data_IF_715008313935
#
_entry.id   IF_715008313935
#
_cell.length_a   1.000
_cell.length_b   1.000
_cell.length_c   1.000
_cell.angle_alpha   90.00
_cell.angle_beta   90.00
_cell.angle_gamma   90.00
#
_symmetry.space_group_name_H-M   'P 1'
#
loop_
_entity.id
_entity.type
_entity.pdbx_description
1 polymer ?
#
# COMPACT_ATOMS: atom_id res chain seq x y z
N UNK A 1 13.01 -11.20 1.30
CA UNK A 1 14.10 -10.73 1.58
C UNK A 1 15.67 -12.01 1.79
N UNK A 2 15.58 -12.37 2.92
CA UNK A 2 16.87 -13.74 2.83
C UNK A 2 16.83 -14.85 1.52
N UNK A 3 16.07 -15.20 0.95
CA UNK A 3 16.11 -16.00 -0.12
C UNK A 3 16.63 -15.38 -1.83
N UNK A 4 16.01 -14.24 -1.40
CA UNK A 4 16.75 -13.28 -3.00
C UNK A 4 18.29 -13.34 -2.67
N UNK A 5 18.46 -12.76 -1.36
CA UNK A 5 19.78 -12.82 -1.31
C UNK A 5 21.26 -14.29 -1.09
N UNK A 6 20.70 -14.82 -1.21
CA UNK A 6 21.10 -16.42 -1.18
C UNK A 6 21.40 -16.31 -2.62
N UNK A 7 20.57 -16.43 -3.32
CA UNK A 7 20.56 -16.82 -5.44
C UNK A 7 21.36 -15.36 -5.55
N UNK A 8 21.95 -14.14 -5.16
CA UNK A 8 22.77 -12.92 -5.37
C UNK A 8 24.19 -13.83 -5.40
N UNK A 9 24.70 -14.62 -4.60
CA UNK A 9 25.49 -15.21 -4.00
C UNK A 9 26.11 -16.14 -4.70
N UNK A 10 25.44 -17.02 -4.99
CA UNK A 10 25.12 -17.89 -6.30
C UNK A 10 25.60 -17.66 -7.90
N UNK A 11 25.16 -16.45 -8.01
CA UNK A 11 25.08 -15.89 -9.28
C UNK A 11 26.54 -15.48 -9.31
N UNK A 12 27.07 -14.97 -8.58
CA UNK A 12 28.07 -13.99 -8.56
C UNK A 12 29.00 -15.51 -8.71
N UNK A 13 29.06 -16.77 -7.68
CA UNK A 13 30.14 -17.65 -7.71
C UNK A 13 29.63 -18.64 -8.97
N UNK A 14 28.53 -18.56 -10.09
CA UNK A 14 28.23 -18.96 -11.17
C UNK A 14 29.20 -18.21 -12.26
N UNK A 15 28.96 -16.60 -12.04
CA UNK A 15 29.89 -16.11 -12.82
C UNK A 15 31.48 -16.49 -13.07
N UNK A 16 32.03 -16.66 -11.84
CA UNK A 16 33.50 -16.29 -11.68
C UNK A 16 33.70 -18.00 -11.35
N UNK A 17 32.96 -18.85 -12.11
CA UNK A 17 33.80 -20.48 -11.95
C UNK A 17 33.48 -21.28 -10.68
N UNK A 18 33.20 -20.34 -10.01
CA UNK A 18 33.87 -21.22 -7.95
C UNK A 18 32.57 -22.03 -7.71
N UNK A 19 31.24 -22.45 -8.87
CA UNK A 19 30.66 -22.91 -8.12
C UNK A 19 30.70 -24.59 -8.07
N UNK A 20 30.36 -25.24 -7.11
CA UNK A 20 30.32 -26.62 -6.67
C UNK A 20 28.61 -27.25 -7.72
N UNK A 21 29.03 -28.62 -7.82
CA UNK A 21 28.19 -29.02 -9.04
C UNK A 21 27.15 -28.92 -8.30
N UNK A 22 26.44 -29.26 -6.65
CA UNK A 22 25.45 -29.16 -6.38
C UNK A 22 24.88 -27.70 -6.51
N UNK A 23 25.54 -26.71 -5.78
CA UNK A 23 25.14 -25.06 -6.45
C UNK A 23 24.56 -24.62 -7.46
N UNK A 24 25.29 -25.27 -8.52
CA UNK A 24 25.27 -24.92 -9.47
C UNK A 24 23.86 -25.31 -10.37
N UNK A 25 22.99 -26.73 -9.94
CA UNK A 25 22.19 -27.06 -10.40
C UNK A 25 21.03 -26.89 -9.37
N UNK A 26 21.21 -26.47 -8.13
CA UNK A 26 20.16 -25.65 -7.75
C UNK A 26 20.34 -24.02 -8.27
N UNK A 27 20.61 -23.03 -8.86
CA UNK A 27 21.04 -22.08 -9.59
C UNK A 27 20.03 -22.49 -10.80
N UNK A 28 20.83 -22.88 -12.09
CA UNK A 28 19.83 -23.36 -12.47
C UNK A 28 18.23 -23.65 -13.14
N UNK A 29 18.33 -24.60 -12.03
CA UNK A 29 16.57 -24.47 -11.21
C UNK A 29 15.85 -23.47 -10.55
N UNK A 30 16.52 -22.78 -9.98
CA UNK A 30 15.79 -21.30 -9.62
C UNK A 30 15.78 -20.48 -11.13
N UNK A 31 17.28 -20.38 -11.94
CA UNK A 31 16.62 -19.78 -13.04
C UNK A 31 15.04 -20.13 -13.99
N UNK A 32 15.19 -21.49 -14.41
CA UNK A 32 13.91 -22.22 -14.91
C UNK A 32 13.21 -21.86 -14.31
N UNK A 33 12.67 -21.07 -12.75
CA UNK A 33 11.18 -21.04 -12.19
C UNK A 33 10.25 -19.92 -13.08
N UNK A 34 11.42 -18.68 -13.38
CA UNK A 34 10.50 -17.38 -13.78
C UNK A 34 11.83 -16.55 -15.06
N UNK A 35 11.10 -16.00 -16.17
CA UNK A 35 11.89 -15.31 -17.14
C UNK A 35 11.84 -14.04 -16.19
N UNK A 36 11.58 -13.15 -15.13
CA UNK A 36 12.50 -12.61 -14.71
C UNK A 36 13.54 -13.11 -13.85
N UNK A 37 13.84 -14.41 -13.15
CA UNK A 37 14.86 -14.30 -13.31
C UNK A 37 15.89 -14.51 -14.03
N UNK A 38 15.38 -15.34 -14.88
CA UNK A 38 16.25 -14.97 -16.35
C UNK A 38 17.00 -13.66 -16.68
N UNK A 39 16.50 -12.97 -17.12
CA UNK A 39 16.18 -11.34 -16.99
C UNK A 39 17.08 -10.64 -15.96
N UNK A 40 17.20 -10.89 -14.52
CA UNK A 40 17.50 -10.69 -13.83
C UNK A 40 19.13 -10.97 -14.23
N UNK A 41 19.07 -12.37 -14.03
CA UNK A 41 20.85 -13.27 -14.24
C UNK A 41 21.92 -12.33 -15.28
N UNK A 42 20.92 -12.11 -17.12
CA UNK A 42 21.05 -11.53 -18.11
C UNK A 42 22.45 -10.02 -17.76
N UNK A 43 21.28 -9.43 -17.16
CA UNK A 43 22.09 -7.97 -16.60
C UNK A 43 23.06 -8.18 -15.92
N UNK A 44 22.96 -9.21 -14.69
CA UNK A 44 24.74 -9.38 -14.03
C UNK A 44 25.47 -10.44 -15.24
N UNK A 45 25.58 -10.91 -15.79
CA UNK A 45 26.41 -11.31 -16.72
C UNK A 45 27.08 -10.36 -17.72
N UNK A 46 26.06 -9.02 -18.49
CA UNK A 46 26.09 -7.90 -18.77
C UNK A 46 27.66 -7.44 -17.95
N UNK A 47 27.27 -7.00 -16.39
CA UNK A 47 28.52 -6.38 -15.53
C UNK A 47 29.29 -6.82 -15.64
N UNK A 48 29.40 -8.52 -15.32
CA UNK A 48 30.31 -9.05 -15.44
C UNK A 48 31.40 -8.99 -16.16
N UNK A 49 30.72 -9.30 -17.91
CA UNK A 49 31.90 -8.68 -18.71
C UNK A 49 32.24 -7.72 -18.81
N UNK A 50 31.81 -6.53 -18.74
CA UNK A 50 32.07 -5.35 -18.66
C UNK A 50 33.02 -5.11 -17.84
N UNK A 51 32.92 -5.87 -16.60
CA UNK A 51 34.25 -6.04 -15.65
C UNK A 51 35.53 -6.50 -15.86
N UNK A 52 35.54 -7.75 -17.07
CA UNK A 52 36.36 -8.56 -17.27
C UNK A 52 37.28 -7.59 -18.47
N UNK A 53 36.05 -7.05 -19.02
CA UNK A 53 36.89 -6.13 -20.41
C UNK A 53 37.83 -5.15 -20.03
N UNK A 54 37.22 -4.53 -18.74
CA UNK A 54 38.64 -3.21 -18.00
C UNK A 54 39.24 -3.69 -16.74
N UNK A 55 39.48 -4.99 -17.27
CA UNK A 55 40.95 -5.77 -16.55
C UNK A 55 42.00 -5.55 -17.45
N UNK A 56 42.64 -4.13 -17.43
CA UNK A 56 43.47 -3.52 -18.08
C UNK A 56 45.58 -4.56 -17.43
N UNK A 57 45.17 -5.33 -18.22
CA UNK A 57 45.99 -7.06 -17.39
C UNK A 57 46.90 -7.12 -18.61
N UNK A 58 46.47 -6.56 -19.85
CA UNK A 58 47.56 -7.07 -20.67
C UNK A 58 48.79 -6.18 -21.57
N UNK A 59 49.03 -5.11 -20.40
CA UNK A 59 50.34 -4.01 -20.75
C UNK A 59 50.95 -3.84 -19.98
N UNK A 60 50.64 -4.61 -18.62
CA UNK A 60 51.92 -3.83 -17.71
C UNK A 60 52.92 -5.55 -17.84
N UNK A 61 54.37 -5.07 -18.50
CA UNK A 61 55.37 -6.13 -18.43
C UNK A 61 56.40 -5.95 -16.85
N UNK A 62 55.87 -7.01 -16.28
CA UNK A 62 56.23 -7.09 -14.64
C UNK A 62 57.59 -7.25 -14.27
N UNK A 63 58.77 -7.57 -15.48
CA UNK A 63 60.12 -7.94 -15.86
C UNK A 63 60.39 -6.29 -16.05
N UNK A 64 59.91 -5.36 -16.64
CA UNK A 64 60.46 -4.18 -17.02
C UNK A 64 59.98 -3.37 -16.01
N UNK A 65 58.84 -3.63 -14.67
CA UNK A 65 58.82 -2.85 -13.43
C UNK A 65 59.48 -3.46 -12.56
N UNK A 66 60.11 -5.04 -12.56
CA UNK A 66 60.76 -5.09 -11.26
C UNK A 66 62.26 -4.70 -11.81
N UNK A 67 62.45 -4.79 -12.91
CA UNK A 67 63.97 -4.28 -13.46
C UNK A 67 64.02 -2.84 -12.97
N UNK A 68 62.94 -2.35 -13.36
CA UNK A 68 63.20 -0.37 -12.55
C UNK A 68 63.31 -0.20 -10.94
N UNK A 69 62.18 -1.60 -10.76
CA UNK A 69 62.73 -1.12 -8.92
C UNK A 69 64.00 -1.70 -8.40
N UNK A 70 64.49 -2.92 -9.14
CA UNK A 70 65.75 -3.37 -8.81
C UNK A 70 66.93 -2.64 -8.91
N UNK A 71 66.79 -1.44 -10.21
CA UNK A 71 67.99 -0.46 -10.41
C UNK A 71 67.92 0.55 -9.51
N UNK A 72 66.58 0.88 -8.97
CA UNK A 72 66.36 2.20 -8.07
C UNK A 72 66.92 1.19 -6.69
N UNK A 73 67.01 0.36 -6.62
CA UNK A 73 67.44 -0.60 -4.89
C UNK A 73 69.15 -0.25 -5.54
N UNK A 74 70.11 -0.57 -6.75
CA UNK A 74 71.23 -0.51 -6.94
C UNK A 74 71.53 0.88 -6.47
N UNK A 75 71.00 2.09 -7.10
CA UNK A 75 71.23 3.20 -6.88
C UNK A 75 70.76 3.88 -5.46
N UNK A 76 70.07 3.06 -4.34
CA UNK A 76 69.98 3.39 -2.98
C UNK A 76 71.39 2.77 -1.99
N UNK A 77 72.19 1.97 -2.87
CA UNK A 77 73.49 1.26 -2.02
C UNK A 77 74.44 1.89 -2.12
N UNK A 78 74.68 2.91 -3.26
CA UNK A 78 75.83 4.17 -3.39
C UNK A 78 76.27 5.12 -1.91
N UNK A 79 76.87 4.53 -1.45
CA UNK A 79 77.69 5.31 -0.14
C UNK A 79 77.51 6.87 -0.51
N UNK A 80 76.77 7.66 -0.01
CA UNK A 80 76.93 9.13 -0.63
C UNK A 80 77.37 9.73 0.46
N UNK A 81 78.27 10.28 0.04
CA UNK A 81 79.48 11.73 1.57
C UNK A 81 78.18 12.18 2.20
N UNK A 82 78.56 12.43 3.07
CA UNK A 82 77.82 13.09 4.47
C UNK A 82 77.08 14.46 4.23
N UNK A 83 76.33 14.42 3.82
CA UNK A 83 75.27 15.88 3.56
C UNK A 83 74.07 15.91 4.62
N UNK A 84 74.71 17.21 5.62
CA UNK A 84 74.16 17.95 6.49
C UNK A 84 72.82 17.03 6.94
N UNK A 85 72.75 16.90 8.13
CA UNK A 85 71.22 16.46 8.71
C UNK A 85 70.27 17.30 8.63
N UNK A 86 69.15 17.50 7.75
CA UNK A 86 68.51 18.19 7.70
C UNK A 86 66.94 17.59 8.43
N UNK A 87 66.97 18.20 9.85
CA UNK A 87 66.14 17.94 10.85
C UNK A 87 64.28 17.22 9.87
N UNK A 88 64.33 16.27 9.61
CA UNK A 88 63.45 15.41 9.05
C UNK A 88 61.93 16.13 10.59
N UNK A 89 60.95 17.17 10.11
CA UNK A 89 60.16 17.56 10.89
C UNK A 89 59.01 15.73 11.21
N UNK A 90 59.51 14.97 12.18
CA UNK A 90 58.26 14.52 12.49
C UNK A 90 57.09 14.63 11.66
N UNK A 91 56.32 13.50 10.58
CA UNK A 91 55.16 13.64 10.35
C UNK A 91 54.42 13.45 11.16
N UNK A 92 53.83 14.91 11.87
CA UNK A 92 52.47 15.00 13.06
C UNK A 92 51.84 13.58 13.04
N UNK A 93 51.69 12.98 13.46
CA UNK A 93 50.64 11.43 13.91
C UNK A 93 49.30 12.20 14.22
N UNK A 94 49.25 13.25 14.32
CA UNK A 94 48.10 14.10 14.35
C UNK A 94 47.10 14.72 13.37
N UNK A 95 47.83 14.46 11.61
CA UNK A 95 47.88 14.81 10.65
C UNK A 95 46.78 13.47 10.48
N UNK A 96 47.44 12.40 10.61
CA UNK A 96 46.57 11.19 10.59
C UNK A 96 45.62 10.54 10.87
N UNK A 97 45.86 11.16 12.52
CA UNK A 97 44.59 10.92 13.52
C UNK A 97 43.19 11.85 13.05
N UNK A 98 43.84 12.89 12.62
CA UNK A 98 42.74 14.18 12.08
C UNK A 98 42.02 13.52 10.90
N UNK A 99 42.77 12.95 9.63
CA UNK A 99 42.61 12.37 8.73
C UNK A 99 41.10 11.44 9.01
N UNK A 100 41.58 10.26 9.68
CA UNK A 100 40.79 8.86 10.33
C UNK A 100 39.33 9.53 11.18
N UNK A 101 39.48 10.69 12.11
CA UNK A 101 38.55 11.19 12.70
C UNK A 101 37.49 12.23 11.62
N UNK A 102 38.32 12.47 10.24
CA UNK A 102 36.83 13.03 9.55
C UNK A 102 36.46 12.29 8.83
N UNK A 103 37.35 11.25 8.15
CA UNK A 103 36.34 10.20 7.41
C UNK A 103 35.22 9.30 8.45
N UNK A 104 35.89 9.12 9.64
CA UNK A 104 34.59 8.29 10.50
C UNK A 104 33.86 9.83 11.12
N UNK A 105 33.77 10.96 10.87
CA UNK A 105 32.54 12.01 11.22
C UNK A 105 31.71 12.05 9.94
N UNK A 106 32.41 11.87 8.83
CA UNK A 106 31.79 11.38 7.22
C UNK A 106 30.72 10.60 7.54
N UNK A 107 31.43 9.09 7.78
CA UNK A 107 30.83 7.88 8.06
C UNK A 107 29.43 8.27 9.13
N UNK A 108 29.70 8.96 10.04
CA UNK A 108 28.60 9.14 11.51
C UNK A 108 27.83 9.74 10.37
N UNK A 109 27.69 10.86 9.68
CA UNK A 109 27.08 12.08 9.14
C UNK A 109 26.29 11.01 8.02
N UNK A 110 26.76 10.45 7.30
CA UNK A 110 25.89 9.16 6.38
C UNK A 110 25.43 8.43 6.97
N UNK A 111 25.38 7.74 7.68
CA UNK A 111 24.65 7.00 8.40
C UNK A 111 23.32 7.85 9.33
N UNK A 112 24.02 9.30 9.88
CA UNK A 112 22.47 9.84 10.38
C UNK A 112 21.87 10.09 9.19
N UNK A 113 22.10 10.82 8.19
CA UNK A 113 21.23 10.82 7.19
C UNK A 113 20.57 10.44 6.53
N UNK A 114 21.35 9.12 6.21
CA UNK A 114 20.53 7.37 5.80
C UNK A 114 19.09 7.07 6.60
N UNK A 115 19.58 7.87 7.96
CA UNK A 115 19.07 6.77 9.34
C UNK A 115 17.53 8.28 9.55
N UNK A 116 17.74 8.86 8.91
CA UNK A 116 16.84 10.13 8.89
C UNK A 116 15.76 10.28 7.88
N UNK A 117 15.13 8.53 7.71
CA UNK A 117 13.81 8.68 6.68
C UNK A 117 12.89 9.08 7.85
N UNK A 118 12.73 10.72 7.35
CA UNK A 118 11.19 11.08 8.51
C UNK A 118 9.99 10.09 8.23
N UNK A 119 10.14 9.51 8.60
CA UNK A 119 8.43 9.11 8.73
C UNK A 119 7.35 10.11 8.66
N UNK A 120 6.58 9.76 7.26
CA UNK A 120 5.45 10.76 7.28
C UNK A 120 4.96 11.14 8.77
N UNK A 121 4.56 12.08 9.18
CA UNK A 121 3.77 12.24 10.14
C UNK A 121 2.06 11.57 9.60
N UNK A 122 1.75 10.86 10.37
CA UNK A 122 0.17 10.41 10.04
C UNK A 122 -1.17 11.13 10.68
N UNK A 123 -1.72 11.55 9.72
CA UNK A 123 -2.62 12.33 10.12
C UNK A 123 -4.29 11.86 10.03
N UNK A 124 -5.04 11.96 11.30
CA UNK A 124 -6.11 10.88 11.35
C UNK A 124 -7.70 11.93 11.10
N UNK A 125 -8.67 11.11 10.55
CA UNK A 125 -9.65 11.86 9.64
C UNK A 125 -11.06 11.57 10.56
N UNK A 126 -11.53 11.84 11.53
CA UNK A 126 -12.44 10.75 12.11
C UNK A 126 -14.08 12.21 11.80
N UNK A 127 -15.28 11.46 11.13
CA UNK A 127 -16.34 11.33 10.64
C UNK A 127 -17.32 11.13 11.92
N UNK A 128 -17.78 12.23 12.74
CA UNK A 128 -18.84 12.09 13.62
C UNK A 128 -20.34 11.83 12.97
N UNK A 129 -20.38 12.68 12.04
CA UNK A 129 -21.68 12.79 10.77
C UNK A 129 -21.06 12.73 10.08
N UNK A 130 -22.15 12.19 8.40
CA UNK A 130 -22.09 12.49 6.63
C UNK A 130 -21.34 13.80 6.56
N UNK A 131 -19.61 13.32 5.64
CA UNK A 131 -19.40 14.69 5.08
C UNK A 131 -19.98 15.13 4.21
N UNK A 132 -20.84 15.99 3.71
CA UNK A 132 -20.93 17.00 2.62
C UNK A 132 -19.99 17.01 1.35
N UNK A 133 -18.85 17.36 2.09
CA UNK A 133 -17.77 17.39 0.95
C UNK A 133 -16.54 16.56 1.19
N UNK A 134 -15.94 16.06 0.16
CA UNK A 134 -14.79 15.14 0.59
C UNK A 134 -13.90 15.65 0.99
N UNK A 135 -12.91 14.78 1.94
CA UNK A 135 -11.66 14.63 2.32
C UNK A 135 -10.88 14.62 1.39
N UNK A 136 -10.12 15.86 0.95
CA UNK A 136 -8.95 15.52 -0.07
C UNK A 136 -7.56 15.16 0.80
N UNK A 137 -7.50 13.80 -0.17
CA UNK A 137 -5.92 13.38 0.00
C UNK A 137 -4.70 14.29 -0.70
N UNK A 138 -3.36 13.99 -0.11
CA UNK A 138 -2.14 14.61 -0.48
C UNK A 138 -2.22 14.08 -2.20
N UNK A 139 -2.58 13.02 -2.30
CA UNK A 139 -2.47 12.40 -4.02
C UNK A 139 -3.52 13.47 -4.46
N UNK A 140 -4.40 13.91 -4.56
CA UNK A 140 -5.80 14.11 -5.56
C UNK A 140 -6.80 13.60 -5.14
N UNK A 141 -6.60 12.13 -4.63
CA UNK A 141 -7.37 11.38 -4.41
C UNK A 141 -9.03 12.34 -3.41
N UNK A 142 -10.26 11.73 -3.46
CA UNK A 142 -11.51 12.24 -2.99
C UNK A 142 -12.19 11.22 -1.77
N UNK A 143 -12.30 11.88 -0.73
CA UNK A 143 -13.17 10.70 0.06
C UNK A 143 -14.19 11.16 0.49
N UNK A 144 -15.50 10.66 0.65
CA UNK A 144 -16.54 11.05 1.10
C UNK A 144 -16.68 10.35 2.52
N UNK A 145 -17.00 10.33 3.78
CA UNK A 145 -17.02 9.45 4.81
C UNK A 145 -18.78 9.76 5.77
N UNK A 146 -18.86 8.44 5.07
CA UNK A 146 -20.45 8.40 6.36
C UNK A 146 -19.83 8.60 8.02
N UNK A 147 -21.42 9.05 8.92
CA UNK A 147 -20.90 9.22 10.11
C UNK A 147 -20.41 8.14 11.16
N UNK A 148 -19.57 8.05 11.23
CA UNK A 148 -18.55 7.27 12.41
C UNK A 148 -17.72 6.68 11.54
N UNK A 149 -17.15 7.26 10.66
CA UNK A 149 -16.32 6.42 9.99
C UNK A 149 -14.48 7.46 10.59
N UNK A 150 -13.44 6.21 10.12
CA UNK A 150 -12.14 7.32 10.56
C UNK A 150 -11.20 6.47 8.85
N UNK A 151 -10.41 7.62 8.49
CA UNK A 151 -9.19 7.34 7.75
C UNK A 151 -8.20 8.38 8.14
N UNK A 152 -6.98 7.32 8.69
CA UNK A 152 -5.43 7.55 8.62
C UNK A 152 -4.72 7.54 7.66
N UNK A 153 -4.06 8.68 7.28
CA UNK A 153 -3.36 8.78 5.74
C UNK A 153 -2.15 9.74 6.07
N UNK A 154 -0.84 9.24 5.25
CA UNK A 154 0.11 10.19 5.36
C UNK A 154 -0.02 11.71 5.26
N UNK A 155 0.42 12.55 5.88
CA UNK A 155 0.95 13.96 5.39
C UNK A 155 1.37 14.45 4.12
N UNK A 156 1.81 13.05 3.51
CA UNK A 156 2.52 13.16 2.47
C UNK A 156 2.52 11.59 1.78
N UNK A 157 2.42 10.77 0.14
CA UNK A 157 2.65 9.93 0.25
C UNK A 157 4.26 9.90 -0.29
N UNK A 158 4.76 9.43 0.28
CA UNK A 158 6.55 9.24 -0.26
C UNK A 158 7.37 7.81 -0.60
N UNK A 159 6.17 7.02 -0.38
CA UNK A 159 6.63 5.83 -1.47
C UNK A 159 5.62 5.46 -2.45
N UNK A 160 6.39 4.37 -3.44
CA UNK A 160 5.87 3.77 -4.31
C UNK A 160 4.48 3.20 -4.03
N UNK A 161 3.84 3.30 -3.09
CA UNK A 161 2.29 2.45 -2.58
C UNK A 161 1.88 3.88 -1.69
N UNK A 162 0.48 4.61 -1.54
CA UNK A 162 0.10 5.30 -1.18
C UNK A 162 -0.97 4.43 -0.23
N UNK A 163 -0.43 4.17 0.78
CA UNK A 163 -1.00 3.43 1.97
C UNK A 163 -1.74 4.47 3.01
N UNK A 164 -2.89 3.88 2.97
CA UNK A 164 -4.07 4.36 4.35
C UNK A 164 -4.47 3.22 5.21
N UNK A 165 -5.02 3.83 6.10
CA UNK A 165 -5.85 2.60 6.75
C UNK A 165 -7.15 3.25 7.33
N UNK A 166 -8.64 2.45 7.43
CA UNK A 166 -9.60 2.82 7.43
C UNK A 166 -10.28 2.00 8.16
N UNK A 167 -11.53 2.63 8.90
CA UNK A 167 -12.96 1.72 9.41
C UNK A 167 -14.35 2.87 9.31
N UNK A 168 -15.04 1.78 9.15
CA UNK A 168 -16.55 2.39 9.07
C UNK A 168 -17.19 2.46 7.71
N UNK A 169 -17.92 3.88 6.70
CA UNK A 169 -18.15 3.45 5.37
C UNK A 169 -17.89 4.93 4.65
N UNK A 170 -17.52 4.76 3.76
CA UNK A 170 -16.88 5.80 2.65
C UNK A 170 -17.04 5.30 1.12
N UNK A 171 -17.38 6.43 0.47
CA UNK A 171 -16.97 6.44 -1.49
C UNK A 171 -15.83 7.24 -1.49
N UNK A 172 -14.62 6.41 -1.90
CA UNK A 172 -13.52 6.73 -2.64
C UNK A 172 -13.48 6.62 -3.68
N UNK A 173 -12.99 8.00 -3.91
CA UNK A 173 -12.44 8.06 -5.46
C UNK A 173 -11.01 9.18 -5.62
N UNK A 174 -10.44 7.20 -6.18
CA UNK A 174 -9.19 7.62 -5.82
C UNK A 174 -8.45 8.20 -7.57
N UNK A 175 -7.75 8.97 -7.59
CA UNK A 175 -6.68 9.53 -8.88
C UNK A 175 -5.95 8.58 -9.49
N UNK A 176 -6.22 8.93 -10.12
CA UNK A 176 -5.10 7.38 -11.48
C UNK A 176 -3.81 7.63 -11.37
N UNK A 177 -2.90 6.80 -10.76
CA UNK A 177 -1.60 6.70 -10.94
C UNK A 177 -1.02 5.07 -10.86
N UNK A 178 -0.73 5.10 -12.30
CA UNK A 178 -0.63 3.20 -12.45
C UNK A 178 0.71 2.82 -11.82
N UNK A 179 1.46 3.84 -11.69
CA UNK A 179 3.04 3.27 -10.92
C UNK A 179 2.85 3.26 -9.44
N UNK A 180 1.83 3.97 -8.78
CA UNK A 180 1.94 4.16 -7.34
C UNK A 180 0.38 3.57 -6.97
N UNK A 181 0.07 2.16 -6.73
CA UNK A 181 -0.70 2.09 -6.14
C UNK A 181 -1.47 2.40 -4.75
N UNK A 182 -2.48 2.76 -5.05
CA UNK A 182 -3.73 2.99 -3.87
C UNK A 182 -3.59 1.73 -2.81
N UNK A 183 -3.55 1.88 -1.74
CA UNK A 183 -4.03 1.00 -0.92
C UNK A 183 -4.76 1.39 -0.08
N UNK A 184 -5.53 0.66 1.15
CA UNK A 184 -6.62 0.84 1.94
C UNK A 184 -6.11 -0.54 2.66
N UNK A 185 -5.29 -0.27 4.21
CA UNK A 185 -5.37 -1.22 4.61
C UNK A 185 -6.33 -1.63 5.91
N UNK A 186 -6.92 -2.68 6.67
CA UNK A 186 -7.87 -2.37 7.60
C UNK A 186 -7.12 -4.21 8.33
N UNK A 187 -7.94 -4.66 9.58
CA UNK A 187 -7.25 -5.47 10.11
C UNK A 187 -6.67 -6.84 9.72
N UNK A 188 -7.02 -7.43 8.57
CA UNK A 188 -7.47 -8.56 8.33
C UNK A 188 -7.08 -8.48 6.72
N UNK A 189 -7.43 -7.81 6.09
CA UNK A 189 -7.91 -7.37 4.46
C UNK A 189 -7.32 -6.20 4.23
N UNK A 190 -7.15 -6.12 2.58
CA UNK A 190 -6.94 -4.91 1.98
C UNK A 190 -7.56 -4.36 0.68
N UNK A 191 -7.25 -3.06 0.34
CA UNK A 191 -8.25 -3.14 -1.02
C UNK A 191 -6.79 -2.34 -2.08
N UNK A 192 -6.51 -2.58 -3.01
CA UNK A 192 -5.53 -1.76 -3.86
C UNK A 192 -6.23 -1.45 -5.10
N UNK A 193 -5.83 -0.37 -5.34
CA UNK A 193 -6.44 0.78 -6.85
C UNK A 193 -5.17 1.16 -7.59
N UNK A 194 -5.71 1.36 -8.85
CA UNK A 194 -4.69 2.64 -9.50
C UNK A 194 -5.20 3.64 -10.04
N UNK A 195 -6.54 3.73 -9.94
CA UNK A 195 -7.31 4.93 -9.89
C UNK A 195 -9.07 4.24 -10.36
N UNK A 196 -9.42 4.43 -9.11
CA UNK A 196 -10.86 3.63 -9.00
C UNK A 196 -11.80 4.39 -8.15
N UNK A 197 -13.30 4.28 -8.76
CA UNK A 197 -14.11 4.20 -7.73
C UNK A 197 -15.17 3.34 -7.15
N UNK A 198 -15.03 3.37 -5.76
CA UNK A 198 -15.94 2.10 -5.34
C UNK A 198 -16.47 2.71 -3.77
N UNK A 199 -17.02 2.07 -3.16
CA UNK A 199 -17.90 2.43 -1.97
C UNK A 199 -17.19 1.05 -1.02
N UNK A 200 -16.82 1.22 -0.33
CA UNK A 200 -16.36 0.22 1.20
C UNK A 200 -17.13 0.33 2.36
N UNK A 201 -17.59 -0.27 2.64
CA UNK A 201 -18.02 -0.44 4.43
C UNK A 201 -17.56 -1.40 4.97
N UNK A 202 -16.46 -1.03 6.09
CA UNK A 202 -15.58 -1.65 6.83
C UNK A 202 -16.03 -1.59 8.13
N UNK A 203 -17.51 -1.75 9.09
CA UNK A 203 -17.98 -1.22 10.05
C UNK A 203 -17.46 -2.05 10.89
N UNK A 204 -16.75 -2.03 12.33
CA UNK A 204 -16.31 -2.34 13.39
C UNK A 204 -17.48 -3.04 13.68
N UNK A 205 -16.92 -4.50 14.48
CA UNK A 205 -18.04 -5.30 14.73
C UNK A 205 -18.69 -5.98 14.22
N UNK A 206 -18.93 -6.08 12.61
CA UNK A 206 -19.74 -5.99 11.57
C UNK A 206 -19.01 -7.65 11.28
N UNK A 207 -19.81 -8.74 11.03
CA UNK A 207 -19.64 -10.22 10.30
C UNK A 207 -18.85 -9.99 9.08
N UNK A 208 -19.30 -9.23 8.46
CA UNK A 208 -19.03 -8.56 7.25
C UNK A 208 -18.58 -7.28 6.42
N UNK A 209 -17.41 -7.11 5.57
CA UNK A 209 -17.21 -5.87 5.49
C UNK A 209 -17.57 -6.25 3.56
N UNK A 210 -18.24 -4.75 2.88
CA UNK A 210 -18.16 -4.74 1.25
C UNK A 210 -17.55 -3.79 0.68
N UNK A 211 -17.29 -4.17 -0.48
CA UNK A 211 -16.58 -3.24 -1.40
C UNK A 211 -17.50 -3.05 -2.46
N UNK A 212 -18.19 -2.13 -3.27
CA UNK A 212 -18.72 -1.83 -4.19
C UNK A 212 -17.87 -1.03 -5.11
N UNK A 213 -17.75 -2.04 -6.01
CA UNK A 213 -16.81 -1.43 -7.21
C UNK A 213 -17.65 -0.97 -8.39
N UNK A 214 -17.70 0.63 -8.48
CA UNK A 214 -18.40 1.65 -9.78
C UNK A 214 -17.77 1.72 -11.01
N UNK A 215 -16.71 2.04 -10.68
CA UNK A 215 -15.84 2.26 -12.10
C UNK A 215 -14.15 1.92 -11.65
N UNK A 216 -13.74 1.63 -12.41
CA UNK A 216 -12.14 1.07 -12.60
C UNK A 216 -11.96 -0.37 -12.22
N UNK A 217 -10.66 -0.57 -11.54
CA UNK A 217 -10.62 -2.05 -11.03
C UNK A 217 -9.77 -1.74 -9.52
N UNK A 218 -10.44 -3.23 -9.11
CA UNK A 218 -10.31 -2.96 -7.77
C UNK A 218 -9.93 -4.48 -7.52
N UNK A 219 -8.28 -4.38 -6.72
CA UNK A 219 -8.05 -5.96 -5.79
C UNK A 219 -8.17 -5.88 -4.59
N UNK A 220 -9.13 -7.09 -3.94
CA UNK A 220 -9.22 -7.19 -2.24
C UNK A 220 -7.91 -8.36 -2.58
N UNK A 221 -7.60 -7.96 -0.80
CA UNK A 221 -6.36 -9.21 -0.53
C UNK A 221 -6.80 -9.10 0.84
N UNK A 222 -6.64 -10.82 1.25
CA UNK A 222 -6.20 -10.93 2.81
C UNK A 222 -5.05 -11.01 3.17
N UNK A 223 -4.29 -10.63 4.18
CA UNK A 223 -2.87 -10.95 4.76
C UNK A 223 -3.21 -11.60 6.25
N UNK A 224 -1.85 -12.04 6.29
CA UNK A 224 -1.50 -12.40 8.17
C UNK A 224 -0.62 -10.93 8.30
N UNK A 225 -1.13 -10.41 9.50
CA UNK A 225 -0.38 -9.61 10.59
C UNK A 225 1.21 -10.57 10.69
N UNK A 226 1.53 -11.28 10.89
CA UNK A 226 2.69 -11.94 11.31
C UNK A 226 3.92 -12.39 10.15
N UNK A 227 2.25 -12.61 9.17
CA UNK A 227 3.58 -12.81 7.51
C UNK A 227 3.51 -11.92 6.74
N UNK A 228 4.30 -11.54 6.42
CA UNK A 228 4.46 -10.01 4.97
C UNK A 228 3.89 -11.07 3.29
N UNK A 229 2.89 -11.70 3.32
CA UNK A 229 2.24 -12.42 2.18
C UNK A 229 0.83 -12.59 2.52
N UNK A 230 0.40 -11.96 1.45
CA UNK A 230 -0.81 -12.17 0.75
C UNK A 230 -1.49 -13.68 0.64
N UNK A 231 -3.02 -14.25 1.51
CA UNK A 231 -3.33 -15.37 1.52
C UNK A 231 -4.20 -15.69 0.93
N UNK A 232 -4.65 -14.58 0.35
CA UNK A 232 -5.83 -14.81 -0.82
C UNK A 232 -6.39 -13.15 -1.39
N UNK A 233 -6.57 -14.14 -2.87
CA UNK A 233 -6.97 -12.52 -3.85
C UNK A 233 -7.62 -12.49 -4.70
N UNK A 234 -8.51 -11.36 -4.70
CA UNK A 234 -9.67 -11.30 -5.91
C UNK A 234 -9.73 -10.19 -6.18
N UNK A 235 -10.01 -10.07 -7.95
CA UNK A 235 -9.91 -9.05 -8.29
C UNK A 235 -11.82 -8.43 -8.87
N UNK A 236 -12.19 -7.24 -8.46
CA UNK A 236 -13.40 -6.52 -8.85
C UNK A 236 -13.21 -6.10 -10.18
N UNK A 237 -14.87 -5.94 -10.57
CA UNK A 237 -15.02 -5.71 -12.34
C UNK A 237 -16.38 -4.70 -11.88
N UNK A 238 -16.26 -3.40 -12.37
CA UNK A 238 -17.81 -2.56 -12.16
C UNK A 238 -18.82 -3.42 -12.31
N UNK A 239 -20.07 -3.08 -11.04
CA UNK A 239 -20.95 -3.74 -10.43
C UNK A 239 -21.11 -4.78 -9.82
N UNK A 240 -19.75 -5.46 -9.51
CA UNK A 240 -19.48 -6.40 -8.38
C UNK A 240 -19.33 -5.93 -6.92
N UNK A 241 -19.67 -6.56 -6.19
CA UNK A 241 -19.51 -6.46 -4.85
C UNK A 241 -18.51 -7.94 -4.30
N UNK A 242 -17.63 -6.82 -3.53
CA UNK A 242 -16.77 -7.65 -2.89
C UNK A 242 -16.98 -8.02 -1.27
N UNK A 243 -17.09 -9.20 -0.88
CA UNK A 243 -17.42 -9.69 0.43
C UNK A 243 -16.05 -10.39 1.13
N UNK A 244 -15.92 -9.46 2.51
CA UNK A 244 -14.65 -10.23 3.56
C UNK A 244 -15.58 -11.10 4.50
N UNK A 245 -15.66 -11.74 4.44
CA UNK A 245 -16.09 -12.41 5.73
C UNK A 245 -14.93 -12.97 7.01
N UNK A 246 -15.91 -11.79 8.43
CA UNK A 246 -14.39 -12.20 9.50
C UNK A 246 -14.70 -13.10 10.44
N UNK A 247 -15.71 -13.92 10.50
CA UNK A 247 -15.12 -14.66 11.41
C UNK A 247 -14.28 -16.30 10.56
N UNK A 248 -14.52 -16.16 9.27
CA UNK A 248 -13.63 -16.97 8.06
C UNK A 248 -12.72 -16.31 7.62
N UNK A 249 -12.25 -15.64 7.58
CA UNK A 249 -11.40 -14.48 7.08
C UNK A 249 -11.14 -14.64 5.46
N UNK A 250 -12.32 -14.81 4.42
CA UNK A 250 -12.53 -15.60 3.18
C UNK A 250 -12.93 -14.45 2.62
N UNK A 251 -12.65 -14.06 1.36
CA UNK A 251 -13.14 -13.13 0.48
C UNK A 251 -13.93 -14.15 -0.85
N UNK A 252 -15.03 -13.21 -1.10
CA UNK A 252 -16.34 -13.88 -2.01
C UNK A 252 -16.27 -12.61 -3.08
N UNK A 253 -17.06 -12.99 -3.53
CA UNK A 253 -17.57 -12.13 -4.72
C UNK A 253 -19.15 -12.58 -4.98
N UNK A 254 -19.92 -11.13 -5.29
CA UNK A 254 -21.06 -11.50 -5.73
C UNK A 254 -21.43 -10.03 -7.03
N UNK A 255 -22.86 -10.43 -7.59
CA UNK A 255 -23.17 -9.20 -8.45
C UNK A 255 -23.18 -8.03 -7.21
N UNK A 256 -23.63 -6.77 -7.78
CA UNK A 256 -24.08 -6.10 -6.95
C UNK A 256 -25.90 -5.91 -7.35
N UNK A 257 -26.81 -6.14 -6.55
CA UNK A 257 -27.76 -5.85 -6.97
C UNK A 257 -28.72 -5.45 -5.37
N UNK A 258 -28.09 -4.59 -4.44
CA UNK A 258 -28.70 -3.59 -4.00
C UNK A 258 -28.64 -2.71 -4.31
N UNK A 259 -29.56 -1.53 -4.80
CA UNK A 259 -30.03 -0.32 -4.85
C UNK A 259 -29.59 0.73 -4.17
N UNK A 260 -29.58 0.34 -2.92
CA UNK A 260 -29.68 1.81 -2.11
C UNK A 260 -28.00 1.53 -1.39
N UNK A 261 -27.09 0.55 -1.72
CA UNK A 261 -25.78 1.04 -1.35
C UNK A 261 -25.00 1.87 -1.55
N UNK A 262 -25.50 2.70 -1.78
CA UNK A 262 -24.97 4.40 -2.06
C UNK A 262 -25.86 5.95 -1.60
N UNK A 263 -26.66 5.38 -0.55
CA UNK A 263 -27.96 6.13 -0.91
C UNK A 263 -27.67 6.87 0.90
N UNK A 264 -26.70 6.43 1.67
CA UNK A 264 -26.14 7.21 2.65
C UNK A 264 -25.40 8.34 1.58
N UNK A 265 -25.00 8.27 0.73
CA UNK A 265 -23.71 9.45 -0.41
C UNK A 265 -24.90 10.41 -1.06
N UNK A 266 -26.01 9.34 -1.84
CA UNK A 266 -26.44 10.12 -3.02
C UNK A 266 -27.92 10.87 -2.17
N UNK A 267 -28.28 10.11 -1.36
CA UNK A 267 -29.90 10.88 -0.86
C UNK A 267 -30.57 10.14 -1.49
N UNK A 268 -30.79 8.68 -2.20
CA UNK A 268 -31.50 8.11 -3.09
C UNK A 268 -31.94 7.19 -2.80
N UNK A 269 -33.12 6.78 -2.19
CA UNK A 269 -33.41 5.38 -1.86
C UNK A 269 -34.56 4.68 -2.72
N UNK A 270 -34.33 3.83 -3.41
CA UNK A 270 -35.16 2.81 -4.55
C UNK A 270 -35.13 1.70 -4.11
N UNK A 271 -36.32 1.39 -3.91
CA UNK A 271 -37.36 0.37 -4.02
C UNK A 271 -38.52 -0.76 -4.84
N UNK A 272 -38.40 -1.85 -4.93
CA UNK A 272 -38.72 -2.30 -6.37
C UNK A 272 -39.46 -3.58 -5.49
N UNK A 273 -40.70 -3.61 -5.56
CA UNK A 273 -41.33 -4.76 -5.00
C UNK A 273 -40.98 -5.63 -3.68
N UNK A 274 -40.07 -4.33 -2.72
CA UNK A 274 -39.62 -4.79 -1.49
C UNK A 274 -40.49 -4.88 -0.32
N UNK A 275 -40.22 -6.18 0.72
CA UNK A 275 -41.35 -6.12 1.92
C UNK A 275 -40.89 -4.45 2.45
N UNK A 276 -41.84 -3.63 3.23
CA UNK A 276 -41.78 -2.62 4.12
C UNK A 276 -40.84 -2.70 5.25
N UNK A 277 -40.62 -3.69 6.04
CA UNK A 277 -39.81 -4.03 6.81
C UNK A 277 -38.75 -3.78 7.09
N UNK A 278 -38.16 -4.43 5.71
CA UNK A 278 -36.37 -4.36 4.58
C UNK A 278 -36.33 -3.18 4.30
N UNK A 279 -37.29 -2.69 3.59
CA UNK A 279 -37.05 -1.42 3.35
C UNK A 279 -37.22 0.29 4.72
N UNK A 280 -37.69 -0.07 5.87
CA UNK A 280 -37.50 1.06 6.41
C UNK A 280 -36.31 0.25 7.60
N UNK A 281 -35.91 -0.62 7.60
CA UNK A 281 -34.28 -1.25 7.87
C UNK A 281 -33.14 0.12 7.19
N UNK A 282 -33.80 -0.02 5.75
CA UNK A 282 -32.67 0.70 5.02
C UNK A 282 -33.07 1.89 5.07
N UNK A 283 -34.38 2.78 5.44
CA UNK A 283 -34.45 4.13 5.43
C UNK A 283 -33.86 4.22 6.80
N UNK A 284 -34.39 3.74 7.84
CA UNK A 284 -33.69 3.68 9.00
C UNK A 284 -31.96 3.87 9.52
N UNK A 285 -31.27 3.27 8.16
CA UNK A 285 -30.20 3.53 8.48
C UNK A 285 -29.75 4.55 7.86
N UNK A 286 -30.51 5.37 7.09
CA UNK A 286 -30.02 6.62 6.65
C UNK A 286 -30.85 7.61 6.96
N UNK A 287 -31.55 7.92 7.85
CA UNK A 287 -32.25 9.05 8.29
C UNK A 287 -31.84 8.78 10.04
N UNK A 288 -31.74 10.49 10.56
CA UNK A 288 -32.05 10.25 11.94
C UNK A 288 -33.31 10.25 12.84
N UNK A 289 -34.05 9.74 11.73
CA UNK A 289 -35.51 9.55 12.68
C UNK A 289 -35.57 7.94 12.34
N UNK A 290 -35.94 7.20 13.58
CA UNK A 290 -36.54 5.50 13.69
C UNK A 290 -38.10 5.86 13.02
N UNK A 291 -38.50 4.78 11.95
CA UNK A 291 -39.86 4.46 11.61
C UNK A 291 -39.67 2.79 12.19
N UNK A 292 -40.88 2.83 12.99
CA UNK A 292 -41.80 1.43 13.69
C UNK A 292 -43.27 1.40 13.01
N UNK A 293 -42.82 0.01 12.38
CA UNK A 293 -44.19 -0.35 11.69
C UNK A 293 -45.14 -1.43 12.16
N UNK A 294 -46.09 -1.27 12.72
CA UNK A 294 -47.27 -2.14 13.03
C UNK A 294 -46.98 -3.48 12.66
N UNK A 295 -47.49 -4.62 13.97
CA UNK A 295 -47.41 -5.87 12.96
C UNK A 295 -48.16 -5.83 12.06
N UNK A 296 -49.80 -5.18 12.27
CA UNK A 296 -50.62 -5.39 10.95
C UNK A 296 -50.21 -5.23 9.76
N UNK A 297 -48.68 -4.73 9.51
CA UNK A 297 -48.62 -3.88 7.92
C UNK A 297 -47.53 -4.46 7.83
N UNK A 298 -47.02 -5.80 8.54
CA UNK A 298 -45.41 -6.47 8.16
C UNK A 298 -45.48 -7.33 6.79
N UNK A 299 -47.15 -6.97 6.37
CA UNK A 299 -46.86 -7.94 4.48
C UNK A 299 -47.01 -7.15 3.21
N UNK A 300 -47.30 -5.61 3.59
CA UNK A 300 -47.49 -4.69 2.83
C UNK A 300 -45.80 -4.65 2.14
N UNK A 301 -45.79 -4.30 1.05
CA UNK A 301 -44.27 -3.93 0.07
C UNK A 301 -44.66 -2.56 -0.82
N UNK A 302 -43.18 -2.13 -1.07
CA UNK A 302 -43.14 -0.81 -1.41
C UNK A 302 -42.52 -1.04 -2.84
N UNK A 303 -42.95 -0.25 -3.47
CA UNK A 303 -42.55 0.47 -4.97
C UNK A 303 -42.27 1.73 -5.16
N UNK A 304 -41.21 2.79 -4.98
CA UNK A 304 -40.86 3.55 -4.97
C UNK A 304 -39.45 4.09 -4.57
N UNK A 305 -39.06 5.37 -5.31
CA UNK A 305 -38.12 6.26 -5.04
C UNK A 305 -38.21 7.26 -4.70
N UNK A 306 -37.12 7.77 -3.10
CA UNK A 306 -37.35 8.67 -2.50
C UNK A 306 -36.19 9.62 -3.01
N UNK A 307 -36.12 10.70 -3.29
CA UNK A 307 -34.69 11.47 -3.84
C UNK A 307 -34.40 12.66 -2.88
N UNK A 308 -33.53 12.40 -2.05
CA UNK A 308 -33.08 13.84 -1.05
C UNK A 308 -34.31 14.18 0.22
N UNK A 309 -35.44 13.15 -0.24
CA UNK A 309 -36.08 13.71 0.77
C UNK A 309 -35.80 14.00 2.30
N UNK A 310 -36.07 14.83 2.85
CA UNK A 310 -36.37 15.13 4.52
C UNK A 310 -37.13 13.94 5.23
N UNK A 311 -36.61 14.02 6.39
CA UNK A 311 -37.60 13.42 7.28
C UNK A 311 -38.95 13.34 7.13
N UNK A 312 -39.92 14.44 7.05
CA UNK A 312 -41.01 15.15 7.32
C UNK A 312 -41.53 14.76 5.87
N UNK A 313 -40.28 15.50 4.89
CA UNK A 313 -41.45 15.15 3.19
C UNK A 313 -41.51 13.26 3.18
N UNK A 314 -40.45 12.50 3.42
CA UNK A 314 -40.42 11.00 3.39
C UNK A 314 -41.92 10.43 4.39
N UNK A 315 -42.15 11.06 5.80
CA UNK A 315 -43.07 10.67 6.03
C UNK A 315 -44.47 10.86 5.53
N UNK A 316 -44.36 11.95 4.97
CA UNK A 316 -45.98 12.25 4.04
C UNK A 316 -46.08 11.46 2.83
N UNK A 317 -44.94 11.46 2.44
CA UNK A 317 -44.77 9.60 1.26
C UNK A 317 -45.26 8.84 1.43
N UNK A 318 -44.90 8.35 2.82
CA UNK A 318 -45.39 7.14 3.42
C UNK A 318 -46.68 6.87 4.00
N UNK A 319 -47.04 8.39 4.36
CA UNK A 319 -48.64 8.56 4.78
C UNK A 319 -49.41 8.30 3.45
N UNK A 320 -48.94 8.68 2.34
CA UNK A 320 -49.84 8.85 0.88
C UNK A 320 -49.63 7.88 0.47
N UNK A 321 -48.23 6.68 0.58
CA UNK A 321 -48.88 5.54 -0.16
C UNK A 321 -49.46 4.43 0.73
N UNK A 322 -49.63 4.56 1.41
CA UNK A 322 -50.15 3.22 2.88
C UNK A 322 -51.83 3.64 3.41
N UNK A 323 -51.51 4.73 3.85
CA UNK A 323 -52.44 5.54 4.10
C UNK A 323 -52.49 5.36 6.19
N UNK A 324 -51.27 5.60 6.08
CA UNK A 324 -50.82 5.13 7.52
C UNK A 324 -51.40 6.40 8.49
N UNK A 325 -51.98 5.87 9.53
CA UNK A 325 -51.87 6.48 10.71
C UNK A 325 -50.73 7.05 11.49
N UNK A 326 -50.08 8.15 11.56
CA UNK A 326 -48.67 8.36 11.77
C UNK A 326 -48.93 9.50 13.09
N UNK A 327 -48.32 8.60 14.23
CA UNK A 327 -47.72 9.23 15.76
C UNK A 327 -45.99 9.24 16.19
N UNK A 328 -45.37 9.89 16.40
CA UNK A 328 -44.28 10.57 16.51
C UNK A 328 -44.05 11.00 18.08
N UNK A 329 -42.95 9.70 18.57
CA UNK A 329 -42.68 10.36 19.59
C UNK A 329 -40.90 10.64 20.15
N UNK A 330 -40.35 11.88 20.12
CA UNK A 330 -39.23 12.51 20.03
C UNK A 330 -38.81 12.10 18.41
N UNK A 331 -37.24 11.07 18.15
CA UNK A 331 -37.16 10.91 17.33
C UNK A 331 -37.46 9.53 16.52
N UNK A 332 -38.34 8.96 17.08
CA UNK A 332 -39.56 7.74 16.93
C UNK A 332 -40.56 7.75 16.20
N UNK A 333 -41.31 7.16 14.81
CA UNK A 333 -42.05 7.85 14.22
C UNK A 333 -42.67 6.16 13.86
N UNK A 334 -44.24 6.76 14.37
CA UNK A 334 -44.84 4.76 14.75
C UNK A 334 -45.80 5.27 13.35
N UNK A 335 -45.67 3.98 12.65
CA UNK A 335 -46.86 3.70 10.91
C UNK A 335 -47.62 2.80 11.37
N UNK A 336 -49.15 3.62 11.71
CA UNK A 336 -50.19 2.64 12.45
C UNK A 336 -50.91 2.31 11.18
#
# INVERSE_FOLDING_TARGET
MRKFIRYKNLAAKYLSGNCISAEQQQFERWLSLSDKHKHWFEGQTKIWEFSKANTLSDSINVETALNKVNQRIAFMHQPQPNRNKAARKPVSVYNWVAGAAAVFLLGLAVLFFMKNETQPQMQIYAATEKTDSPLLLPDGSSVYLNGGSEIVYPEAFVTDIRQTTFKGEALFEVEAQPEAPFQILMEHFGVEVLGTKFNLKATPDSDQYFVDLINGKLRLFTFDQDADSRIEQLILLPGERGIFDAATKRLSRAKQTDLNFMAWHSGILEFINTPLTDALETINANYSVRFVLDEKHHDLRITARFEKESSEELIESLQTIFSFEVTRNGQTVYLR
#
